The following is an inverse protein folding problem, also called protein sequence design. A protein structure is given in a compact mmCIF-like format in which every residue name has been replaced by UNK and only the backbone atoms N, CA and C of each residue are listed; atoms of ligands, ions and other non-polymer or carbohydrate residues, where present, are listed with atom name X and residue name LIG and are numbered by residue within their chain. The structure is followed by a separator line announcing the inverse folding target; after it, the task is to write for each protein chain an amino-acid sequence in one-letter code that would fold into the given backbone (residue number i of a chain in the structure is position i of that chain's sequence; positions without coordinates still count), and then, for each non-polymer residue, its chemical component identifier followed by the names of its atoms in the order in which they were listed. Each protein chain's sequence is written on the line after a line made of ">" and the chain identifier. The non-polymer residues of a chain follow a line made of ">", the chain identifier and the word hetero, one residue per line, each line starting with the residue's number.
data_IF_047228046376
#
_entry.id   IF_047228046376
#
_cell.length_a   1.000
_cell.length_b   1.000
_cell.length_c   1.000
_cell.angle_alpha   90.00
_cell.angle_beta   90.00
_cell.angle_gamma   90.00
#
_symmetry.space_group_name_H-M   'P 1'
#
loop_
_entity.id
_entity.type
_entity.pdbx_description
1 polymer ?
#
# COMPACT_ATOMS: atom_id res chain seq x y z
N UNK A 1 72.17 -74.87 -27.74
CA UNK A 1 71.15 -75.99 -26.96
C UNK A 1 70.29 -74.93 -26.26
N UNK A 2 68.81 -75.57 -27.23
CA UNK A 2 67.60 -74.74 -27.31
C UNK A 2 66.52 -74.95 -26.40
N UNK A 3 65.46 -74.15 -26.05
CA UNK A 3 64.48 -74.27 -25.35
C UNK A 3 64.85 -74.34 -23.56
N UNK A 4 64.07 -73.51 -22.87
CA UNK A 4 62.28 -72.92 -22.79
C UNK A 4 61.98 -71.88 -22.37
N UNK A 5 61.13 -71.39 -23.23
CA UNK A 5 59.98 -70.18 -23.01
C UNK A 5 59.20 -70.71 -21.53
N UNK A 6 59.34 -70.24 -20.56
CA UNK A 6 58.13 -71.20 -19.82
C UNK A 6 56.94 -69.45 -19.88
N UNK A 7 56.14 -69.46 -20.30
CA UNK A 7 54.76 -68.58 -20.31
C UNK A 7 54.49 -68.76 -18.95
N UNK A 8 53.76 -67.69 -17.95
CA UNK A 8 52.71 -68.10 -17.05
C UNK A 8 51.95 -67.26 -17.18
N UNK A 9 51.03 -67.09 -17.44
CA UNK A 9 49.31 -66.97 -16.89
C UNK A 9 48.91 -65.68 -16.71
N UNK A 10 48.42 -65.14 -17.91
CA UNK A 10 47.46 -63.57 -17.46
C UNK A 10 46.41 -63.96 -16.55
N UNK A 11 46.69 -64.14 -15.52
CA UNK A 11 45.38 -64.11 -14.52
C UNK A 11 44.94 -62.71 -14.42
N UNK A 12 43.75 -62.13 -14.85
CA UNK A 12 42.24 -61.13 -14.03
C UNK A 12 42.88 -59.87 -14.29
N UNK A 13 42.84 -59.57 -16.21
CA UNK A 13 42.30 -58.07 -15.87
C UNK A 13 40.75 -58.39 -16.40
N UNK A 14 39.58 -59.19 -16.84
CA UNK A 14 38.69 -59.43 -16.61
C UNK A 14 37.84 -59.32 -15.80
N UNK A 15 38.18 -59.88 -15.04
CA UNK A 15 37.33 -59.90 -13.28
C UNK A 15 37.37 -58.28 -13.12
N UNK A 16 38.61 -57.35 -12.75
CA UNK A 16 38.39 -56.02 -12.77
C UNK A 16 37.50 -55.35 -13.79
N UNK A 17 37.53 -55.85 -15.14
CA UNK A 17 36.53 -55.02 -16.11
C UNK A 17 34.83 -54.94 -15.56
N UNK A 18 34.80 -56.34 -15.35
CA UNK A 18 33.41 -56.53 -14.75
C UNK A 18 33.25 -56.31 -13.69
N UNK A 19 33.69 -55.69 -12.17
CA UNK A 19 33.62 -55.33 -11.38
C UNK A 19 33.35 -54.06 -11.38
N UNK A 20 34.16 -53.28 -12.31
CA UNK A 20 34.17 -51.66 -12.65
C UNK A 20 32.52 -51.28 -14.05
N UNK A 21 32.52 -52.29 -14.81
CA UNK A 21 30.95 -52.48 -15.29
C UNK A 21 29.86 -52.78 -14.39
N UNK A 22 29.62 -53.55 -13.09
CA UNK A 22 29.07 -53.45 -12.22
C UNK A 22 28.71 -52.11 -11.61
N UNK A 23 29.24 -51.65 -10.99
CA UNK A 23 29.36 -50.16 -10.31
C UNK A 23 29.34 -49.28 -10.95
N UNK A 24 29.44 -49.07 -12.33
CA UNK A 24 28.64 -48.67 -13.81
C UNK A 24 27.47 -48.49 -13.59
N UNK A 25 27.35 -49.58 -14.08
CA UNK A 25 26.05 -49.88 -14.08
C UNK A 25 24.88 -49.68 -12.73
N UNK A 26 25.23 -50.22 -11.88
CA UNK A 26 24.46 -49.32 -10.16
C UNK A 26 24.42 -47.71 -10.52
N UNK A 27 25.74 -46.97 -10.27
CA UNK A 27 25.38 -45.58 -10.61
C UNK A 27 24.97 -45.41 -11.42
N UNK A 28 24.56 -45.88 -13.42
CA UNK A 28 23.61 -45.35 -13.94
C UNK A 28 22.10 -45.60 -13.42
N UNK A 29 21.72 -46.86 -12.79
CA UNK A 29 20.53 -47.20 -12.22
C UNK A 29 19.93 -45.91 -11.23
N UNK A 30 20.81 -45.65 -10.31
CA UNK A 30 20.90 -44.69 -9.46
C UNK A 30 20.43 -43.30 -9.66
N UNK A 31 21.15 -43.00 -10.98
CA UNK A 31 21.18 -42.10 -11.86
C UNK A 31 19.95 -41.33 -12.41
N UNK A 32 19.32 -43.01 -12.96
CA UNK A 32 17.92 -42.64 -13.69
C UNK A 32 17.10 -42.70 -12.62
N UNK A 33 16.99 -43.27 -11.27
CA UNK A 33 16.01 -43.25 -10.22
C UNK A 33 16.10 -42.06 -9.75
N UNK A 34 16.90 -41.23 -9.78
CA UNK A 34 16.83 -40.19 -9.30
C UNK A 34 16.71 -38.75 -10.05
N UNK A 35 16.81 -39.10 -11.34
CA UNK A 35 16.38 -38.39 -12.68
C UNK A 35 14.55 -38.29 -13.04
N UNK A 36 14.15 -39.88 -12.96
CA UNK A 36 12.60 -39.34 -12.63
C UNK A 36 11.98 -38.94 -11.27
N UNK A 37 12.74 -38.95 -10.16
CA UNK A 37 12.23 -37.88 -9.12
C UNK A 37 12.32 -36.61 -9.07
N UNK A 38 13.36 -35.77 -10.01
CA UNK A 38 13.40 -34.83 -10.11
C UNK A 38 12.40 -34.27 -11.49
N UNK A 39 12.13 -35.07 -12.52
CA UNK A 39 11.34 -34.95 -13.23
C UNK A 39 9.59 -34.71 -12.61
N UNK A 40 9.30 -36.07 -11.70
CA UNK A 40 8.06 -35.79 -11.01
C UNK A 40 8.14 -34.53 -10.29
N UNK A 41 9.13 -34.06 -9.08
CA UNK A 41 9.04 -32.56 -8.62
C UNK A 41 9.05 -31.52 -9.22
N UNK A 42 9.68 -31.59 -10.26
CA UNK A 42 9.55 -30.77 -11.69
C UNK A 42 8.20 -30.40 -12.08
N UNK A 43 7.58 -31.63 -12.31
CA UNK A 43 5.84 -31.33 -12.97
C UNK A 43 4.89 -30.87 -12.27
N UNK A 44 5.15 -31.73 -10.43
CA UNK A 44 4.34 -30.76 -9.40
C UNK A 44 4.94 -29.50 -9.08
N UNK A 45 6.05 -29.30 -9.16
CA UNK A 45 6.24 -27.07 -9.10
C UNK A 45 5.93 -26.80 -10.42
N UNK A 46 5.27 -27.07 -11.75
CA UNK A 46 4.85 -26.73 -12.72
C UNK A 46 3.61 -26.46 -12.51
N UNK A 47 3.20 -27.56 -12.06
CA UNK A 47 1.49 -27.14 -11.95
C UNK A 47 1.12 -26.26 -10.80
N UNK A 48 2.27 -26.11 -9.52
CA UNK A 48 2.01 -25.48 -8.33
C UNK A 48 1.87 -23.92 -8.97
N UNK A 49 3.28 -23.98 -9.81
CA UNK A 49 3.15 -22.46 -10.67
C UNK A 49 1.64 -22.30 -11.10
N UNK A 50 1.37 -23.06 -12.03
CA UNK A 50 -0.09 -22.91 -12.73
C UNK A 50 -0.84 -22.53 -12.42
N UNK A 51 -1.11 -23.16 -10.87
CA UNK A 51 -2.37 -22.96 -10.13
C UNK A 51 -2.21 -21.42 -9.29
N UNK A 52 -1.24 -20.75 -8.95
CA UNK A 52 -0.72 -19.93 -8.07
C UNK A 52 -1.38 -18.58 -9.29
N UNK A 53 -0.47 -18.83 -10.57
CA UNK A 53 -1.05 -17.82 -11.77
C UNK A 53 -2.74 -17.38 -12.35
N UNK A 54 -3.39 -18.75 -11.48
CA UNK A 54 -4.97 -18.57 -11.74
C UNK A 54 -5.44 -17.71 -10.59
N UNK A 55 -4.77 -18.15 -9.25
CA UNK A 55 -5.25 -17.46 -8.17
C UNK A 55 -4.79 -16.03 -8.16
N UNK A 56 -3.66 -15.37 -8.33
CA UNK A 56 -3.20 -13.90 -8.65
C UNK A 56 -4.24 -13.46 -9.65
N UNK A 57 -4.29 -14.07 -11.08
CA UNK A 57 -5.35 -12.87 -12.22
C UNK A 57 -6.71 -13.05 -11.26
N UNK A 58 -7.73 -14.60 -10.50
CA UNK A 58 -8.66 -14.10 -9.52
C UNK A 58 -8.56 -13.07 -8.74
N UNK A 59 -7.73 -12.79 -8.06
CA UNK A 59 -7.50 -11.73 -6.66
C UNK A 59 -7.64 -10.48 -7.53
N UNK A 60 -6.65 -10.25 -8.51
CA UNK A 60 -6.43 -9.25 -8.86
C UNK A 60 -7.79 -8.61 -9.87
N UNK A 61 -8.45 -9.65 -10.25
CA UNK A 61 -10.22 -9.36 -11.07
C UNK A 61 -10.84 -8.85 -10.18
N UNK A 62 -10.29 -9.15 -8.99
CA UNK A 62 -12.14 -9.15 -7.58
C UNK A 62 -11.20 -7.55 -7.29
N UNK A 63 -9.42 -7.66 -6.68
CA UNK A 63 -9.72 -5.71 -6.03
C UNK A 63 -9.50 -5.24 -7.37
N UNK A 64 -10.06 -5.21 -9.05
CA UNK A 64 -10.12 -4.30 -9.74
C UNK A 64 -11.62 -3.54 -9.53
N UNK A 65 -12.74 -5.13 -9.38
CA UNK A 65 -13.22 -4.65 -9.53
C UNK A 65 -14.16 -4.01 -8.11
N UNK A 66 -13.59 -4.22 -7.00
CA UNK A 66 -13.68 -3.48 -5.96
C UNK A 66 -13.35 -2.48 -5.63
N UNK A 67 -12.15 -1.86 -6.29
CA UNK A 67 -11.70 -0.15 -6.65
C UNK A 67 -12.75 0.61 -7.23
N UNK A 68 -13.50 -0.32 -8.55
CA UNK A 68 -14.36 0.39 -9.53
C UNK A 68 -15.57 0.80 -7.99
N UNK A 69 -16.12 -0.33 -7.66
CA UNK A 69 -16.94 -0.45 -7.15
C UNK A 69 -16.80 1.28 -5.96
N UNK A 70 -15.92 0.92 -5.28
CA UNK A 70 -15.28 2.16 -4.07
C UNK A 70 -15.49 3.82 -4.76
N UNK A 71 -14.93 3.18 -6.01
CA UNK A 71 -14.67 4.71 -6.49
C UNK A 71 -15.97 5.62 -7.37
N UNK A 72 -16.88 4.10 -7.67
CA UNK A 72 -18.37 5.00 -8.20
C UNK A 72 -19.22 5.36 -6.83
N UNK A 73 -19.39 4.41 -5.35
CA UNK A 73 -19.47 5.18 -4.25
C UNK A 73 -19.03 6.49 -3.89
N UNK A 74 -17.63 6.82 -3.95
CA UNK A 74 -17.29 7.79 -3.55
C UNK A 74 -17.44 9.09 -4.33
N UNK A 75 -17.68 8.72 -5.85
CA UNK A 75 -18.23 10.06 -7.13
C UNK A 75 -19.67 10.10 -6.36
N UNK A 76 -20.68 9.11 -5.74
CA UNK A 76 -22.31 9.10 -5.17
C UNK A 76 -22.03 9.85 -4.31
N UNK A 77 -21.28 9.46 -3.27
CA UNK A 77 -21.21 10.34 -2.16
C UNK A 77 -20.98 12.08 -2.25
N UNK A 78 -19.68 11.98 -2.99
CA UNK A 78 -19.20 13.47 -3.44
C UNK A 78 -20.43 14.28 -4.00
N UNK A 79 -21.57 13.56 -5.02
CA UNK A 79 -22.54 14.28 -5.55
C UNK A 79 -23.60 14.46 -4.58
N UNK A 80 -24.18 14.00 -3.59
CA UNK A 80 -24.82 14.25 -2.52
C UNK A 80 -24.51 15.09 -1.91
N UNK A 81 -22.98 14.97 -1.15
CA UNK A 81 -22.65 15.97 -0.22
C UNK A 81 -22.43 17.46 -1.04
N UNK A 82 -22.35 17.72 -2.07
CA UNK A 82 -22.50 18.91 -3.11
C UNK A 82 -23.60 19.35 -3.37
N UNK A 83 -24.66 18.46 -3.18
CA UNK A 83 -26.27 19.36 -3.53
C UNK A 83 -26.63 18.87 -2.28
N UNK A 84 -25.84 18.76 -1.06
CA UNK A 84 -26.89 18.90 0.80
C UNK A 84 -27.05 20.37 0.73
N UNK A 85 -28.61 20.88 0.87
CA UNK A 85 -28.43 22.18 1.13
C UNK A 85 -28.02 22.87 1.94
N UNK A 86 -27.77 22.29 3.41
CA UNK A 86 -27.34 22.69 4.18
C UNK A 86 -25.46 22.47 4.87
N UNK A 87 -25.17 21.94 4.04
CA UNK A 87 -23.44 21.71 3.50
C UNK A 87 -22.81 22.82 2.83
N UNK A 88 -22.04 23.34 4.34
CA UNK A 88 -21.40 24.77 3.54
C UNK A 88 -19.40 24.05 4.00
N UNK A 89 -18.67 24.76 3.20
CA UNK A 89 -17.41 24.27 3.21
C UNK A 89 -16.39 25.41 2.88
N UNK A 90 -15.57 25.63 4.10
CA UNK A 90 -14.36 27.14 3.86
C UNK A 90 -13.16 26.23 4.51
N UNK A 91 -12.41 26.69 3.72
CA UNK A 91 -11.05 26.33 3.65
C UNK A 91 -10.59 27.53 4.73
N UNK A 92 -9.49 27.28 6.24
CA UNK A 92 -9.04 28.05 6.90
C UNK A 92 -7.80 27.83 7.91
N UNK A 93 -7.07 28.32 7.97
CA UNK A 93 -5.76 28.41 9.09
C UNK A 93 -6.25 27.91 10.31
N UNK A 94 -6.44 26.93 11.38
CA UNK A 94 -6.47 27.11 12.61
C UNK A 94 -5.03 27.45 13.65
N UNK A 95 -5.60 28.67 14.08
CA UNK A 95 -4.24 29.78 14.31
C UNK A 95 -4.37 29.31 15.78
N UNK A 96 -5.44 29.05 16.78
CA UNK A 96 -5.55 28.72 18.69
C UNK A 96 -6.54 27.67 18.87
N UNK A 97 -6.67 26.98 19.26
CA UNK A 97 -7.29 25.86 19.95
C UNK A 97 -7.56 26.19 21.50
N UNK A 98 -8.96 26.53 22.12
CA UNK A 98 -9.00 27.37 23.42
C UNK A 98 -9.99 26.36 23.83
N UNK A 99 -9.84 25.36 25.20
CA UNK A 99 -10.47 24.80 26.15
C UNK A 99 -11.16 25.56 26.81
N UNK A 100 -12.41 25.80 27.32
CA UNK A 100 -12.62 26.61 28.41
C UNK A 100 -13.98 25.85 28.80
N UNK A 101 -14.20 25.40 30.19
CA UNK A 101 -15.19 24.67 30.79
C UNK A 101 -16.10 23.74 29.93
N UNK A 102 -15.84 22.57 29.37
CA UNK A 102 -15.73 21.42 28.57
C UNK A 102 -16.36 22.05 27.05
N UNK A 103 -16.70 23.36 27.09
CA UNK A 103 -16.03 24.57 25.31
C UNK A 103 -14.94 24.07 24.55
N UNK A 104 -14.69 23.62 23.66
CA UNK A 104 -13.77 24.13 22.57
C UNK A 104 -14.07 24.75 21.79
N UNK A 105 -12.99 25.51 21.45
CA UNK A 105 -13.38 26.52 20.70
C UNK A 105 -12.08 26.93 19.53
N UNK A 106 -12.60 27.02 18.30
CA UNK A 106 -11.17 27.25 17.31
C UNK A 106 -10.86 28.56 17.02
N UNK A 107 -9.72 29.44 16.75
CA UNK A 107 -9.46 30.52 15.89
C UNK A 107 -9.06 30.04 14.74
N UNK A 108 -9.87 30.74 14.10
CA UNK A 108 -9.30 30.17 12.56
C UNK A 108 -9.77 31.55 11.42
N UNK A 109 -8.33 31.60 10.92
CA UNK A 109 -8.33 32.71 9.65
C UNK A 109 -9.08 32.05 7.81
N UNK A 110 -9.97 32.91 7.67
CA UNK A 110 -10.36 31.94 6.24
C UNK A 110 -9.20 32.00 5.02
N UNK A 111 -9.00 31.43 4.69
CA UNK A 111 -7.98 31.19 3.70
C UNK A 111 -8.84 30.87 2.08
N UNK A 112 -8.64 31.42 0.90
CA UNK A 112 -8.71 31.05 -0.66
C UNK A 112 -7.65 31.21 -1.18
N UNK A 113 -8.09 30.40 -2.22
CA UNK A 113 -7.32 30.49 -3.44
C UNK A 113 -7.54 31.76 -4.40
N UNK A 114 -6.68 32.39 -4.70
CA UNK A 114 -6.57 33.49 -5.83
C UNK A 114 -5.53 33.10 -6.82
N UNK A 115 -6.34 33.11 -7.94
CA UNK A 115 -5.09 33.03 -9.45
C UNK A 115 -4.39 33.99 -9.22
N UNK A 116 -2.71 33.54 -9.45
CA UNK A 116 -2.04 34.63 -9.31
C UNK A 116 -1.15 33.98 -10.85
N UNK A 117 -0.88 34.30 -11.52
CA UNK A 117 -0.09 33.85 -13.01
C UNK A 117 1.53 34.19 -12.71
N UNK A 118 2.09 34.95 -11.48
CA UNK A 118 3.41 35.11 -10.71
C UNK A 118 3.51 34.14 -9.70
N UNK A 119 2.81 33.15 -9.32
CA UNK A 119 3.01 32.20 -8.28
C UNK A 119 3.66 30.55 -9.44
N UNK A 120 4.19 29.99 -8.30
CA UNK A 120 5.14 28.56 -9.01
C UNK A 120 3.68 27.97 -9.40
N UNK A 121 2.64 27.95 -8.96
CA UNK A 121 1.73 27.09 -9.58
C UNK A 121 0.12 27.88 -10.10
N UNK A 122 0.80 29.18 -10.38
CA UNK A 122 -0.23 29.96 -11.06
C UNK A 122 -1.86 30.00 -9.96
N UNK A 123 -1.23 29.68 -8.46
CA UNK A 123 -2.53 30.54 -7.70
C UNK A 123 -1.60 30.84 -5.98
N UNK A 124 -1.76 31.56 -5.62
CA UNK A 124 -1.77 31.54 -4.05
C UNK A 124 -2.85 31.74 -3.06
N UNK A 125 -2.52 31.07 -1.98
CA UNK A 125 -3.26 31.23 -0.49
C UNK A 125 -3.05 32.62 -0.12
N UNK A 126 -4.35 33.02 -0.06
CA UNK A 126 -4.64 34.47 0.69
C UNK A 126 -5.05 33.98 1.67
N UNK A 127 -5.26 34.84 3.08
CA UNK A 127 -6.12 35.13 3.71
C UNK A 127 -7.25 36.00 3.30
N UNK A 128 -8.84 35.76 3.28
CA UNK A 128 -9.65 36.20 2.81
C UNK A 128 -9.98 37.97 3.92
N UNK A 129 -9.83 37.82 4.94
CA UNK A 129 -9.97 38.06 6.03
C UNK A 129 -9.00 38.19 7.42
N UNK A 130 -8.06 38.96 7.68
CA UNK A 130 -7.30 39.05 9.13
C UNK A 130 -8.33 39.05 10.30
N UNK A 131 -9.68 38.84 10.43
CA UNK A 131 -10.59 38.65 11.23
C UNK A 131 -10.33 36.89 11.83
N UNK A 132 -9.85 36.85 12.75
CA UNK A 132 -9.65 35.70 13.78
C UNK A 132 -11.25 35.32 14.26
N UNK A 133 -12.08 34.62 13.29
CA UNK A 133 -13.20 34.07 13.59
C UNK A 133 -13.07 32.97 14.84
N UNK A 134 -13.85 32.92 15.41
CA UNK A 134 -14.37 32.17 16.61
C UNK A 134 -15.05 31.10 16.25
N UNK A 135 -15.01 29.77 15.98
CA UNK A 135 -15.59 28.89 15.72
C UNK A 135 -16.18 28.03 17.12
N UNK A 136 -17.63 27.62 17.82
CA UNK A 136 -17.83 26.29 18.39
C UNK A 136 -17.84 25.10 17.91
N UNK A 137 -17.07 24.20 18.42
CA UNK A 137 -16.45 22.68 18.26
C UNK A 137 -17.54 22.01 18.73
N UNK A 138 -17.84 20.96 18.30
CA UNK A 138 -18.74 19.57 19.02
C UNK A 138 -17.64 19.01 19.37
N UNK A 139 -18.06 17.54 20.50
CA UNK A 139 -16.85 16.75 20.43
C UNK A 139 -17.26 15.42 19.93
N UNK A 140 -17.92 15.60 19.07
CA UNK A 140 -18.49 14.59 17.59
C UNK A 140 -17.86 15.15 16.43
N UNK A 141 -16.93 16.22 15.99
CA UNK A 141 -16.53 16.45 14.73
C UNK A 141 -15.36 15.32 14.45
N UNK A 142 -15.74 14.66 13.44
CA UNK A 142 -14.16 13.60 12.75
C UNK A 142 -13.67 14.67 11.69
N UNK A 143 -12.00 14.28 12.29
CA UNK A 143 -10.90 15.33 12.22
C UNK A 143 -9.95 14.11 11.10
N UNK A 144 -9.55 14.35 10.03
CA UNK A 144 -8.41 13.65 9.27
C UNK A 144 -6.99 14.70 9.27
N UNK A 145 -6.13 14.13 9.14
CA UNK A 145 -4.57 15.12 9.04
C UNK A 145 -3.85 13.96 8.55
N UNK A 146 -3.15 14.69 7.54
CA UNK A 146 -2.25 14.09 6.50
C UNK A 146 -0.87 13.67 6.79
N UNK A 147 -0.71 12.42 6.82
CA UNK A 147 0.82 11.83 7.38
C UNK A 147 1.67 11.01 6.25
N UNK A 148 2.62 11.77 5.69
CA UNK A 148 3.37 10.80 4.91
C UNK A 148 2.66 10.67 3.72
N UNK A 149 1.89 11.87 3.41
CA UNK A 149 0.84 12.12 2.11
C UNK A 149 -0.50 11.49 2.21
N UNK A 150 -0.91 10.26 3.18
CA UNK A 150 -1.68 9.77 3.28
C UNK A 150 -2.99 10.54 3.98
N UNK A 151 -4.09 10.40 4.03
CA UNK A 151 -5.03 10.55 4.99
C UNK A 151 -5.56 10.13 6.18
N UNK A 152 -5.22 10.44 7.56
CA UNK A 152 -4.94 9.48 8.69
C UNK A 152 -5.97 9.97 9.38
N UNK A 153 -7.31 9.02 9.86
CA UNK A 153 -8.54 10.00 10.55
C UNK A 153 -7.67 9.56 12.22
N UNK A 154 -7.85 11.10 12.72
CA UNK A 154 -7.81 11.41 14.05
C UNK A 154 -8.71 11.61 15.16
N UNK A 155 -8.85 11.23 16.29
CA UNK A 155 -10.00 11.66 17.45
C UNK A 155 -9.42 12.99 17.92
N UNK A 156 -10.72 14.10 17.95
CA UNK A 156 -10.68 15.07 18.31
C UNK A 156 -9.80 15.28 19.59
N UNK A 157 -9.37 14.51 20.82
CA UNK A 157 -8.43 14.76 21.76
C UNK A 157 -7.10 14.41 20.97
N UNK A 158 -6.90 14.05 19.95
CA UNK A 158 -5.33 14.01 19.15
C UNK A 158 -4.89 14.97 18.92
N UNK A 159 -5.94 15.51 17.62
CA UNK A 159 -6.00 16.15 17.05
C UNK A 159 -5.69 17.53 17.87
N UNK A 160 -6.59 17.74 18.97
CA UNK A 160 -6.46 19.46 19.65
C UNK A 160 -4.96 19.57 20.09
N UNK A 161 -4.13 18.01 20.36
CA UNK A 161 -2.95 18.36 20.96
C UNK A 161 -1.27 18.79 19.95
N UNK A 162 -1.72 18.62 18.29
CA UNK A 162 -0.65 18.59 17.72
C UNK A 162 -0.53 20.28 17.65
N UNK A 163 0.52 20.64 16.60
CA UNK A 163 0.92 21.58 16.01
C UNK A 163 0.25 21.62 14.31
N UNK A 164 -0.55 22.88 14.75
CA UNK A 164 -1.93 22.73 13.22
C UNK A 164 -1.07 24.41 13.01
N UNK A 165 -0.06 25.15 12.95
CA UNK A 165 0.96 26.20 12.42
C UNK A 165 1.27 25.85 10.98
N UNK A 166 0.95 26.64 10.35
CA UNK A 166 0.92 26.89 8.85
C UNK A 166 0.32 25.38 7.84
N UNK A 167 -0.74 25.08 8.76
CA UNK A 167 -1.84 23.41 8.00
C UNK A 167 -3.31 24.30 7.96
N UNK A 168 -3.17 24.06 6.42
CA UNK A 168 -4.46 24.20 5.44
C UNK A 168 -5.71 23.29 6.17
N UNK A 169 -6.73 23.66 6.15
CA UNK A 169 -7.90 22.74 6.64
C UNK A 169 -9.41 22.96 5.62
N UNK A 170 -9.70 22.05 5.24
CA UNK A 170 -11.09 22.48 4.91
C UNK A 170 -12.06 21.60 6.05
N UNK A 171 -13.22 22.53 6.59
CA UNK A 171 -13.88 22.75 7.59
C UNK A 171 -15.32 22.64 6.96
N UNK A 172 -16.16 21.65 7.25
CA UNK A 172 -17.35 21.11 6.63
C UNK A 172 -18.44 21.30 7.95
N UNK A 173 -19.40 21.90 7.97
CA UNK A 173 -20.33 22.61 8.31
C UNK A 173 -22.01 21.81 7.60
N UNK A 174 -22.65 21.86 8.60
CA UNK A 174 -23.98 21.83 8.39
C UNK A 174 -25.27 22.50 9.96
N UNK A 175 -25.79 23.47 8.96
CA UNK A 175 -26.50 24.24 9.75
C UNK A 175 -25.55 24.53 10.97
N UNK A 176 -24.72 25.23 10.30
CA UNK A 176 -23.66 26.06 10.97
C UNK A 176 -22.62 24.94 12.07
N UNK A 177 -23.05 23.92 12.29
CA UNK A 177 -22.50 22.97 13.32
C UNK A 177 -20.89 22.70 12.39
N UNK A 178 -19.50 22.81 12.95
CA UNK A 178 -18.88 21.76 12.32
C UNK A 178 -19.13 20.34 12.63
N UNK A 179 -18.59 20.13 11.70
CA UNK A 179 -18.88 18.31 11.23
C UNK A 179 -17.96 17.68 10.97
N UNK A 180 -16.87 17.92 9.95
CA UNK A 180 -15.96 17.74 9.75
C UNK A 180 -14.80 18.40 9.35
N UNK A 181 -13.34 17.98 9.76
CA UNK A 181 -12.08 18.60 9.70
C UNK A 181 -11.39 17.67 8.74
N UNK A 182 -10.66 18.41 7.75
CA UNK A 182 -9.43 17.58 6.39
C UNK A 182 -8.58 18.40 6.14
N UNK A 183 -7.10 18.09 6.55
CA UNK A 183 -6.49 18.77 6.16
C UNK A 183 -6.16 18.86 4.73
N UNK A 184 -5.79 19.74 3.97
CA UNK A 184 -5.48 19.69 2.71
C UNK A 184 -3.97 19.97 2.39
N UNK A 185 -3.29 19.52 1.67
CA UNK A 185 -2.10 19.05 1.17
C UNK A 185 -1.60 20.52 0.32
N UNK A 186 -0.81 21.62 0.86
CA UNK A 186 -0.43 22.23 0.04
C UNK A 186 0.21 22.09 -0.80
N UNK A 187 0.11 21.98 -2.31
CA UNK A 187 1.08 22.09 -3.41
C UNK A 187 2.70 22.73 -3.24
#
# INVERSE_FOLDING_TARGET
>A
MFSLAGCTINESSDGKIDEQLQTLNNEIKAMNEKLLIYERELSVKEQTIQELKEELENYSGMYREQTSYLENLANINQHLILNMPDLTHIQAFIKEINEHNEELTFLIDYAKWEHNSDAPNNANLVNEKEENIKIRVNKNVETYTIENATPTYKTLEDFITEKHEDRLYNLYFIENKLVLIIEQLLP
#
